data_IF_117054710844
#
_entry.id   IF_117054710844
#
_cell.length_a   1.000
_cell.length_b   1.000
_cell.length_c   1.000
_cell.angle_alpha   90.00
_cell.angle_beta   90.00
_cell.angle_gamma   90.00
#
_symmetry.space_group_name_H-M   'P 1'
#
loop_
_entity.id
_entity.type
_entity.pdbx_description
1 polymer ?
#
# COMPACT_ATOMS: atom_id res chain seq x y z
N UNK A 1 14.74 -6.62 20.29
CA UNK A 1 15.30 -6.08 19.10
C UNK A 1 14.81 -6.41 18.05
N UNK A 2 14.19 -7.59 17.80
CA UNK A 2 13.82 -8.17 16.46
C UNK A 2 12.30 -7.41 16.12
N UNK A 3 11.46 -6.62 17.04
CA UNK A 3 10.75 -5.86 16.71
C UNK A 3 10.60 -4.48 16.54
N UNK A 4 12.16 -4.07 16.78
CA UNK A 4 12.34 -2.79 15.99
C UNK A 4 13.01 -2.70 14.55
N UNK A 5 13.23 -3.39 14.33
CA UNK A 5 13.88 -3.98 12.47
C UNK A 5 12.72 -4.14 12.49
N UNK A 6 11.63 -4.71 12.63
CA UNK A 6 10.34 -4.90 11.71
C UNK A 6 9.33 -3.48 11.67
N UNK A 7 9.38 -2.89 12.91
CA UNK A 7 8.62 -1.34 12.46
C UNK A 7 9.52 -0.77 11.76
N UNK A 8 10.96 -0.53 11.59
CA UNK A 8 11.85 0.27 11.18
C UNK A 8 11.37 -0.13 9.69
N UNK A 9 10.87 -1.60 8.77
CA UNK A 9 10.84 -1.82 7.59
C UNK A 9 9.68 -1.62 7.36
N UNK A 10 8.40 -1.66 8.12
CA UNK A 10 6.81 -1.21 8.49
C UNK A 10 6.73 0.28 7.98
N UNK A 11 7.91 0.97 8.63
CA UNK A 11 7.89 2.52 8.13
C UNK A 11 8.66 2.91 6.94
N UNK A 12 9.52 1.90 6.32
CA UNK A 12 10.34 2.18 5.13
C UNK A 12 9.24 1.86 3.54
N UNK A 13 8.72 0.67 4.20
CA UNK A 13 7.63 0.14 3.26
C UNK A 13 6.73 1.60 2.79
N UNK A 14 6.15 2.13 4.12
CA UNK A 14 4.89 2.80 4.11
C UNK A 14 5.52 3.91 3.74
N UNK A 15 6.17 4.23 3.65
CA UNK A 15 6.74 5.87 3.11
C UNK A 15 7.20 5.79 1.37
N UNK A 16 7.42 4.50 0.95
CA UNK A 16 7.78 4.44 -0.31
C UNK A 16 6.64 4.30 -1.20
N UNK A 17 5.51 3.35 -0.73
CA UNK A 17 4.29 3.49 -1.00
C UNK A 17 3.56 4.90 -0.64
N UNK A 18 3.71 5.69 -0.17
CA UNK A 18 3.31 7.01 -0.80
C UNK A 18 3.75 7.59 -1.79
N UNK A 19 5.19 7.60 -1.58
CA UNK A 19 5.76 8.57 -2.76
C UNK A 19 5.67 7.94 -3.81
N UNK A 20 5.38 6.45 -4.01
CA UNK A 20 4.97 5.59 -5.45
C UNK A 20 3.85 6.25 -5.65
N UNK A 21 2.53 6.55 -4.84
CA UNK A 21 1.15 6.79 -5.07
C UNK A 21 1.17 8.10 -5.41
N UNK A 22 1.94 8.78 -5.03
CA UNK A 22 1.21 9.84 -5.34
C UNK A 22 2.76 10.69 -6.81
N UNK A 23 3.43 9.86 -6.75
CA UNK A 23 4.11 9.65 -8.14
C UNK A 23 3.26 9.60 -9.39
N UNK A 24 2.54 8.83 -8.93
CA UNK A 24 1.13 7.67 -9.72
C UNK A 24 0.68 8.79 -10.33
N UNK A 25 -0.13 9.60 -9.22
CA UNK A 25 -0.85 11.18 -9.42
C UNK A 25 -0.26 12.05 -10.56
N UNK A 26 0.74 12.27 -10.16
CA UNK A 26 1.61 13.58 -11.11
C UNK A 26 1.72 12.81 -12.27
N UNK A 27 2.42 11.48 -12.66
CA UNK A 27 2.65 10.60 -13.91
C UNK A 27 1.00 10.83 -14.77
N UNK A 28 0.13 10.61 -13.84
CA UNK A 28 -1.76 10.47 -14.48
C UNK A 28 -2.32 12.03 -14.94
N UNK A 29 -1.24 13.03 -14.60
CA UNK A 29 -1.51 14.59 -14.60
C UNK A 29 -0.77 15.12 -15.68
N UNK A 30 0.02 14.24 -15.74
CA UNK A 30 1.49 15.84 -16.48
C UNK A 30 1.99 14.18 -17.76
N UNK A 31 1.88 13.13 -17.02
CA UNK A 31 2.62 12.43 -18.57
C UNK A 31 1.98 11.22 -18.58
N UNK A 32 1.28 11.38 -19.90
CA UNK A 32 -0.07 10.24 -20.45
C UNK A 32 0.64 8.87 -20.72
N UNK A 33 2.13 8.68 -20.87
CA UNK A 33 2.56 7.61 -21.00
C UNK A 33 3.19 6.66 -20.42
N UNK A 34 3.64 7.44 -19.03
CA UNK A 34 4.38 6.78 -17.73
C UNK A 34 3.06 6.31 -16.76
N UNK A 35 2.21 5.65 -16.91
CA UNK A 35 0.99 5.30 -16.25
C UNK A 35 1.66 3.86 -14.86
N UNK A 36 2.44 3.93 -14.41
CA UNK A 36 2.84 3.06 -12.98
C UNK A 36 1.43 1.89 -13.52
N UNK A 37 1.93 0.82 -13.58
CA UNK A 37 1.17 -0.70 -13.48
C UNK A 37 0.26 -0.78 -12.33
N UNK A 38 -0.50 -0.78 -12.36
CA UNK A 38 -1.30 -1.07 -11.65
C UNK A 38 -1.02 -2.83 -9.99
N UNK A 39 -0.81 -3.24 -10.58
CA UNK A 39 0.07 -4.44 -10.57
C UNK A 39 1.40 -3.97 -9.28
N UNK A 40 1.95 -2.70 -9.50
CA UNK A 40 3.23 -2.68 -8.90
C UNK A 40 2.52 -1.60 -7.28
N UNK A 41 1.60 -1.39 -7.70
CA UNK A 41 0.83 -0.68 -6.54
C UNK A 41 0.24 -1.07 -5.62
N UNK A 42 -0.24 -2.24 -6.14
CA UNK A 42 -0.80 -3.65 -5.42
C UNK A 42 0.29 -4.50 -4.99
N UNK A 43 0.98 -4.77 -5.08
CA UNK A 43 2.75 -5.49 -4.55
C UNK A 43 3.13 -4.45 -3.73
N UNK A 44 3.31 -2.61 -4.04
CA UNK A 44 3.90 -2.17 -2.73
C UNK A 44 3.00 -2.58 -1.28
N UNK A 45 1.85 -2.70 -1.62
CA UNK A 45 0.47 -2.67 -0.91
C UNK A 45 0.69 -3.88 -0.01
N UNK A 46 1.12 -5.25 -1.03
CA UNK A 46 1.03 -6.28 -0.05
C UNK A 46 2.47 -6.79 0.30
N UNK A 47 3.10 -6.06 0.31
CA UNK A 47 4.90 -6.39 0.97
C UNK A 47 4.48 -5.00 2.28
N UNK A 48 3.74 -4.89 2.68
CA UNK A 48 3.56 -3.83 3.91
C UNK A 48 3.02 -2.58 3.84
N UNK A 49 3.11 -1.73 2.81
CA UNK A 49 2.62 -0.63 2.48
C UNK A 49 1.26 -0.02 2.07
N UNK A 50 0.33 -1.19 2.46
CA UNK A 50 -1.06 -1.26 2.17
C UNK A 50 -2.20 -0.02 3.07
N UNK A 51 -1.28 -0.11 4.17
CA UNK A 51 -2.21 0.88 5.37
C UNK A 51 -1.98 2.19 5.09
N UNK A 52 -1.07 2.94 4.56
CA UNK A 52 -0.11 4.12 4.46
C UNK A 52 -0.89 4.44 2.93
N UNK A 53 -0.85 3.47 1.89
CA UNK A 53 -1.49 3.68 0.48
C UNK A 53 -2.83 3.97 0.66
N UNK A 54 -3.21 2.98 1.01
CA UNK A 54 -4.74 3.68 0.94
C UNK A 54 -5.25 4.40 1.58
N UNK A 55 -4.62 5.11 3.03
CA UNK A 55 -5.07 6.79 3.35
C UNK A 55 -4.27 7.47 1.98
N UNK A 56 -3.23 7.33 1.54
CA UNK A 56 -2.88 8.34 0.46
C UNK A 56 -4.11 8.78 -0.54
N UNK A 57 -4.19 7.00 -1.13
CA UNK A 57 -5.17 7.21 -2.21
C UNK A 57 -6.73 7.82 -1.71
N UNK A 58 -7.18 7.92 -0.62
CA UNK A 58 -8.27 8.66 0.23
C UNK A 58 -8.25 9.67 -0.06
N UNK A 59 -7.39 10.40 0.80
CA UNK A 59 -6.93 11.90 0.83
C UNK A 59 -6.65 12.21 -0.25
N UNK A 60 -6.22 11.91 -1.41
CA UNK A 60 -5.89 12.72 -3.13
C UNK A 60 -6.64 12.39 -4.07
N UNK A 61 -8.16 11.64 -3.17
CA UNK A 61 -9.02 11.13 -3.78
C UNK A 61 -8.44 10.57 -5.50
N UNK A 62 -7.49 9.99 -5.44
CA UNK A 62 -6.68 9.41 -6.77
C UNK A 62 -7.33 8.05 -7.05
N UNK A 63 -7.80 7.68 -7.83
CA UNK A 63 -8.04 6.44 -8.39
C UNK A 63 -9.48 5.49 -7.85
N UNK A 64 -10.44 5.87 -6.69
CA UNK A 64 -11.19 5.80 -6.11
C UNK A 64 -12.35 4.91 -7.01
N UNK A 65 -12.95 5.53 -8.06
CA UNK A 65 -13.68 4.69 -9.07
C UNK A 65 -12.95 3.48 -9.18
N UNK A 66 -12.07 2.85 -9.04
CA UNK A 66 -11.37 2.03 -9.83
C UNK A 66 -11.53 0.57 -8.28
N UNK A 67 -12.51 0.06 -8.43
CA UNK A 67 -13.03 -1.18 -7.42
C UNK A 67 -11.83 -1.94 -7.26
N UNK A 68 -10.91 -2.24 -8.16
CA UNK A 68 -9.78 -3.23 -8.01
C UNK A 68 -9.23 -2.60 -7.04
N UNK A 69 -8.35 -1.08 -6.41
CA UNK A 69 -8.00 -0.61 -5.72
C UNK A 69 -9.02 -0.63 -4.02
N UNK A 70 -9.84 -0.22 -4.24
CA UNK A 70 -10.69 0.16 -3.64
C UNK A 70 -11.42 -1.66 -2.67
N UNK A 71 -11.29 -2.59 -2.59
CA UNK A 71 -11.40 -3.90 -2.54
C UNK A 71 -10.08 -4.20 -2.56
N UNK A 72 -9.34 -4.38 -3.38
CA UNK A 72 -8.22 -5.28 -3.48
C UNK A 72 -6.95 -5.05 -2.57
N UNK A 73 -7.10 -3.22 -2.00
CA UNK A 73 -6.39 -2.95 -0.35
C UNK A 73 -6.68 -3.49 0.64
N UNK A 74 -7.80 -2.87 0.97
CA UNK A 74 -8.05 -3.22 2.50
C UNK A 74 -8.47 -5.23 2.31
N UNK A 75 -8.69 -5.60 1.32
CA UNK A 75 -8.63 -7.30 1.20
C UNK A 75 -7.07 -7.68 1.55
N UNK A 76 -6.38 -6.95 1.18
CA UNK A 76 -4.70 -6.90 1.85
C UNK A 76 -4.61 -6.84 2.96
N UNK A 77 -4.90 -5.63 3.40
CA UNK A 77 -5.06 -5.41 4.73
C UNK A 77 -5.74 -6.57 5.80
N UNK A 78 -6.54 -6.82 5.55
CA UNK A 78 -7.43 -8.18 6.48
C UNK A 78 -6.49 -9.36 6.63
N UNK A 79 -5.89 -9.82 4.75
CA UNK A 79 -5.04 -10.73 4.81
C UNK A 79 -4.10 -10.58 6.13
N UNK A 80 -2.90 -9.38 6.01
CA UNK A 80 -2.32 -9.00 6.70
C UNK A 80 -2.34 -9.12 8.49
N UNK A 81 -3.54 -8.22 9.12
CA UNK A 81 -3.95 -8.87 9.72
C UNK A 81 -4.36 -10.06 10.70
N UNK A 82 -4.56 -10.95 9.82
CA UNK A 82 -5.28 -12.00 10.26
C UNK A 82 -3.61 -12.96 9.90
N UNK A 83 -2.71 -13.08 9.32
CA UNK A 83 -1.67 -13.48 9.64
C UNK A 83 -0.95 -12.90 10.44
N UNK A 84 -0.32 -11.74 10.89
CA UNK A 84 -0.03 -11.14 12.53
C UNK A 84 -0.77 -11.37 13.82
N UNK A 85 -1.75 -11.61 13.84
CA UNK A 85 -3.14 -12.41 14.89
C UNK A 85 -2.72 -13.48 14.72
N UNK A 86 -3.09 -14.37 13.54
CA UNK A 86 -2.54 -15.68 14.23
C UNK A 86 -1.10 -16.44 14.18
N UNK A 87 -0.20 -15.65 13.81
CA UNK A 87 1.51 -15.50 14.29
C UNK A 87 1.24 -15.13 15.80
N UNK A 88 0.77 -14.22 16.12
CA UNK A 88 0.62 -13.96 17.75
C UNK A 88 0.01 -15.01 18.77
N UNK A 89 -0.82 -15.65 18.17
CA UNK A 89 -1.58 -16.69 18.70
C UNK A 89 -0.90 -17.85 18.78
N UNK A 90 0.15 -18.18 17.78
CA UNK A 90 1.03 -18.87 17.85
C UNK A 90 1.94 -19.28 18.64
N UNK A 91 2.50 -18.24 18.80
CA UNK A 91 3.52 -17.98 20.08
C UNK A 91 3.03 -17.73 21.08
#
# INVERSE_FOLDING_TARGET
>A
MIYKIALAYIVAISIISIIVCCYDKIAAKHMTKHRTRESTLLLLSALGGSVAMLATMLIIRHKTKHVKFMLGIPLIILLQAAAVIALFILL
#
